data_IF_737023587282
#
_entry.id   IF_737023587282
#
_cell.length_a   1.000
_cell.length_b   1.000
_cell.length_c   1.000
_cell.angle_alpha   90.00
_cell.angle_beta   90.00
_cell.angle_gamma   90.00
#
_symmetry.space_group_name_H-M   'P 1'
#
loop_
_entity.id
_entity.type
_entity.pdbx_description
1 polymer ?
#
# COMPACT_ATOMS: atom_id res chain seq x y z
N UNK A 1 17.21 -3.03 15.87
CA UNK A 1 15.43 -3.01 15.35
C UNK A 1 14.88 -1.85 15.58
N UNK A 2 14.64 -1.41 13.90
CA UNK A 2 13.93 -0.04 14.54
C UNK A 2 12.27 -0.61 14.95
N UNK A 3 11.79 -0.09 16.35
CA UNK A 3 10.71 -0.69 16.96
C UNK A 3 9.56 1.34 16.51
N UNK A 4 8.84 0.47 15.97
CA UNK A 4 7.28 1.74 15.17
C UNK A 4 6.37 1.76 15.72
N UNK A 5 5.55 2.78 15.89
CA UNK A 5 4.53 2.74 16.53
C UNK A 5 3.37 1.82 16.44
N UNK A 6 3.28 1.40 17.32
CA UNK A 6 1.54 0.28 17.78
C UNK A 6 0.77 0.38 17.63
N UNK A 7 -0.24 1.50 16.40
CA UNK A 7 -1.58 2.26 16.46
C UNK A 7 -1.51 1.81 15.18
N UNK A 8 -0.47 1.41 14.04
CA UNK A 8 -0.49 1.54 12.37
C UNK A 8 -1.84 -0.13 11.57
N UNK A 9 -2.86 0.09 11.18
CA UNK A 9 -3.31 -0.88 10.60
C UNK A 9 -2.29 -1.84 9.68
N UNK A 10 -1.44 -0.97 8.68
CA UNK A 10 -0.77 -2.05 7.81
C UNK A 10 0.60 -1.37 8.02
N UNK A 11 1.28 -1.95 7.76
CA UNK A 11 2.73 -1.64 7.99
C UNK A 11 3.54 -0.89 6.42
N UNK A 12 2.38 -1.68 5.03
CA UNK A 12 2.83 -0.92 3.88
C UNK A 12 1.19 -1.20 3.21
N UNK A 13 0.93 0.07 2.49
CA UNK A 13 0.19 -0.01 0.88
C UNK A 13 0.81 0.61 0.01
N UNK A 14 0.18 -0.02 -1.23
CA UNK A 14 0.67 -0.34 -2.34
C UNK A 14 -0.46 0.38 -3.69
N UNK A 15 0.03 1.72 -3.25
CA UNK A 15 -1.42 2.25 -4.31
C UNK A 15 -0.93 2.24 -5.85
N UNK A 16 -1.93 1.89 -6.43
CA UNK A 16 -1.96 2.09 -8.01
C UNK A 16 -1.48 0.00 -7.99
N UNK A 17 -1.83 -0.97 -7.77
CA UNK A 17 -1.77 -2.10 -7.24
C UNK A 17 -2.47 -2.53 -8.47
N UNK A 18 -3.66 -2.41 -9.22
CA UNK A 18 -3.61 -2.98 -10.55
C UNK A 18 -3.04 -2.39 -11.88
N UNK A 19 -2.30 -1.11 -11.77
CA UNK A 19 -1.40 -0.91 -13.00
C UNK A 19 -0.24 -2.05 -13.25
N UNK A 20 0.66 -2.20 -13.90
CA UNK A 20 1.11 -3.01 -14.89
C UNK A 20 2.51 -3.31 -13.45
N UNK A 21 3.12 -2.18 -13.26
CA UNK A 21 3.82 -2.20 -12.14
C UNK A 21 3.64 -2.47 -10.92
N UNK A 22 2.34 -2.03 -10.42
CA UNK A 22 1.23 -2.24 -9.01
C UNK A 22 1.76 -3.76 -8.93
N UNK A 23 1.11 -5.02 -10.28
CA UNK A 23 1.10 -5.91 -10.19
C UNK A 23 1.83 -6.81 -9.99
N UNK A 24 2.90 -6.35 -10.29
CA UNK A 24 4.46 -7.25 -10.41
C UNK A 24 4.47 -7.17 -8.91
N UNK A 25 4.66 -5.40 -8.27
CA UNK A 25 5.07 -5.46 -6.90
C UNK A 25 4.26 -5.93 -5.81
N UNK A 26 2.30 -6.64 -5.91
CA UNK A 26 1.98 -7.18 -5.35
C UNK A 26 2.16 -8.92 -5.57
N UNK A 27 2.22 -9.68 -6.88
CA UNK A 27 3.28 -10.43 -6.84
C UNK A 27 4.51 -10.89 -6.27
N UNK A 28 4.96 -9.94 -6.11
CA UNK A 28 7.01 -9.82 -5.85
C UNK A 28 6.42 -9.97 -3.73
N UNK A 29 5.63 -9.28 -3.43
CA UNK A 29 5.48 -8.91 -2.05
C UNK A 29 4.83 -10.72 -1.41
N UNK A 30 3.58 -10.90 -2.30
CA UNK A 30 2.75 -12.17 -1.98
C UNK A 30 3.76 -13.54 -1.97
N UNK A 31 4.63 -13.41 -2.78
CA UNK A 31 6.11 -14.69 -2.88
C UNK A 31 7.14 -14.78 -1.76
N UNK A 32 7.25 -13.79 -1.31
CA UNK A 32 8.94 -13.20 -0.98
C UNK A 32 8.29 -12.87 0.70
N UNK A 33 7.52 -12.02 0.49
CA UNK A 33 7.50 -11.08 1.87
C UNK A 33 7.39 -12.04 3.15
N UNK A 34 7.63 -11.62 4.40
CA UNK A 34 7.49 -11.88 5.97
C UNK A 34 6.33 -12.24 5.94
N UNK A 35 5.66 -13.54 6.20
CA UNK A 35 4.14 -14.00 7.13
C UNK A 35 3.13 -12.79 7.85
N UNK A 36 4.66 -12.21 8.65
CA UNK A 36 3.82 -10.88 9.74
C UNK A 36 3.74 -9.81 9.13
N UNK A 37 3.98 -9.31 7.90
CA UNK A 37 3.92 -8.36 7.32
C UNK A 37 2.29 -7.71 6.75
N UNK A 38 2.16 -7.03 7.61
CA UNK A 38 0.54 -6.68 7.17
C UNK A 38 0.44 -5.01 6.25
N UNK A 39 -0.09 -5.79 4.80
CA UNK A 39 -0.35 -4.82 3.96
C UNK A 39 -1.47 -5.42 3.08
N UNK A 40 -1.61 -3.89 2.44
CA UNK A 40 -2.61 -3.73 1.29
C UNK A 40 -2.26 -3.19 -0.07
N UNK A 41 -3.59 -3.40 -0.81
CA UNK A 41 -3.46 -3.04 -1.83
C UNK A 41 -4.28 -2.09 -2.47
N UNK A 42 -4.19 -0.99 -2.65
CA UNK A 42 -5.16 0.11 -3.01
C UNK A 42 -5.16 0.63 -5.02
N UNK A 43 -5.95 1.33 -5.01
CA UNK A 43 -6.66 1.68 -6.15
C UNK A 43 -8.00 2.05 -6.06
N UNK A 44 -8.50 2.81 -7.36
CA UNK A 44 -9.71 3.29 -7.49
C UNK A 44 -10.59 1.96 -7.88
N UNK A 45 -10.62 1.25 -8.50
CA UNK A 45 -11.68 0.13 -8.75
C UNK A 45 -11.62 -0.64 -7.95
N UNK A 46 -12.62 -0.97 -7.10
CA UNK A 46 -12.98 -2.04 -6.21
C UNK A 46 -12.73 -3.32 -6.91
N UNK A 47 -13.37 -3.85 -8.21
CA UNK A 47 -13.33 -5.33 -8.49
C UNK A 47 -12.15 -5.62 -9.54
N UNK A 48 -11.60 -4.09 -9.41
CA UNK A 48 -10.36 -4.73 -10.51
C UNK A 48 -8.89 -5.39 -8.83
N UNK A 49 -9.41 -4.59 -7.86
CA UNK A 49 -8.59 -5.05 -7.09
C UNK A 49 -8.77 -5.93 -6.28
N UNK A 50 -9.98 -6.49 -6.22
CA UNK A 50 -10.49 -8.29 -5.71
C UNK A 50 -10.17 -9.35 -6.78
N UNK A 51 -10.12 -8.88 -7.96
CA UNK A 51 -9.52 -9.60 -9.35
C UNK A 51 -8.09 -10.09 -9.05
N UNK A 52 -7.08 -9.10 -8.56
CA UNK A 52 -5.91 -9.12 -7.85
C UNK A 52 -5.83 -10.05 -7.05
N UNK A 53 -6.20 -9.90 -5.67
CA UNK A 53 -6.38 -10.12 -4.28
C UNK A 53 -6.67 -12.11 -4.91
N UNK A 54 -7.95 -12.10 -5.40
CA UNK A 54 -8.18 -13.55 -5.60
C UNK A 54 -7.17 -14.08 -6.33
N UNK A 55 -6.35 -13.63 -7.60
CA UNK A 55 -5.37 -14.17 -8.39
C UNK A 55 -3.96 -14.27 -7.64
N UNK A 56 -3.84 -13.66 -6.57
CA UNK A 56 -2.45 -13.54 -5.75
C UNK A 56 -3.17 -15.07 -4.74
N UNK A 57 -4.48 -14.78 -3.59
CA UNK A 57 -4.66 -16.06 -3.27
C UNK A 57 -4.46 -17.64 -4.06
N UNK A 58 -4.99 -17.38 -5.35
CA UNK A 58 -4.68 -18.67 -5.97
C UNK A 58 -3.36 -18.67 -6.35
N UNK A 59 -2.74 -18.16 -6.95
CA UNK A 59 -1.43 -17.84 -7.17
C UNK A 59 -0.05 -18.94 -5.92
N UNK A 60 -0.83 -18.44 -4.34
CA UNK A 60 0.48 -18.35 -3.62
C UNK A 60 -0.78 -18.67 -2.37
N UNK A 61 -1.26 -19.73 -2.37
CA UNK A 61 -2.61 -19.98 -1.40
C UNK A 61 -1.59 -20.62 0.40
N UNK A 62 -0.55 -20.39 0.28
CA UNK A 62 -0.52 -20.94 1.76
C UNK A 62 0.15 -19.28 2.25
N UNK A 63 -0.13 -18.07 1.52
CA UNK A 63 0.24 -17.30 1.68
C UNK A 63 -1.04 -15.96 2.48
N UNK A 64 -0.77 -15.19 3.19
CA UNK A 64 -2.21 -14.32 3.57
C UNK A 64 -2.06 -13.41 2.31
N UNK A 65 -3.21 -13.30 1.62
CA UNK A 65 -3.58 -12.31 0.81
C UNK A 65 -3.77 -11.09 1.48
N UNK A 66 -3.17 -9.79 0.49
CA UNK A 66 -3.54 -8.61 0.79
C UNK A 66 -4.31 -7.68 1.07
N UNK A 67 -4.70 -6.74 2.08
CA UNK A 67 -5.81 -6.25 2.39
C UNK A 67 -6.01 -5.24 1.26
N UNK A 68 -7.64 -5.06 0.85
CA UNK A 68 -7.88 -4.30 -0.08
C UNK A 68 -8.17 -2.19 0.73
N UNK A 69 -7.76 -1.34 0.09
CA UNK A 69 -8.13 0.00 0.12
C UNK A 69 -8.77 0.92 -0.82
N UNK A 70 -9.80 0.85 -1.01
CA UNK A 70 -10.49 2.28 -2.29
C UNK A 70 -10.03 3.37 -1.90
N UNK A 71 -8.95 3.42 -2.56
CA UNK A 71 -8.47 5.30 -2.65
C UNK A 71 -7.91 5.69 -3.88
N UNK A 72 -8.64 6.96 -4.23
CA UNK A 72 -7.59 7.88 -5.15
C UNK A 72 -6.91 8.85 -4.53
N UNK A 73 -6.59 9.67 -5.46
CA UNK A 73 -5.33 11.06 -5.74
C UNK A 73 -5.75 12.05 -4.56
N UNK A 74 -7.32 11.84 -4.41
CA UNK A 74 -7.79 12.93 -3.46
C UNK A 74 -7.29 12.79 -1.87
N UNK A 75 -7.26 14.18 -1.41
CA UNK A 75 -6.87 14.36 -0.43
C UNK A 75 -6.93 13.74 0.87
N UNK A 76 -8.19 13.25 0.85
CA UNK A 76 -8.81 12.73 2.17
C UNK A 76 -8.59 11.12 1.95
N UNK A 77 -8.54 11.06 0.92
CA UNK A 77 -8.10 9.03 0.99
C UNK A 77 -6.44 8.98 0.65
N UNK A 78 -5.83 9.93 0.43
CA UNK A 78 -3.98 10.03 0.95
C UNK A 78 -3.95 10.29 2.59
N UNK A 79 -4.80 11.13 3.24
CA UNK A 79 -4.74 11.63 4.83
C UNK A 79 -5.03 9.73 5.28
N UNK A 80 -6.52 9.75 5.00
CA UNK A 80 -6.97 7.96 5.73
C UNK A 80 -5.73 6.69 5.35
N UNK A 81 -4.99 6.90 4.00
CA UNK A 81 -4.23 5.69 3.60
C UNK A 81 -2.90 6.28 4.81
N UNK A 82 -2.22 7.52 4.71
CA UNK A 82 -0.96 7.88 5.50
C UNK A 82 -1.69 7.47 7.05
N UNK A 83 -2.56 7.78 7.51
CA UNK A 83 -3.19 7.68 9.16
C UNK A 83 -3.28 5.75 9.48
N UNK A 84 -3.16 5.18 8.21
CA UNK A 84 -3.63 3.73 8.46
C UNK A 84 -2.13 2.91 8.30
N UNK A 85 -1.42 3.55 7.86
CA UNK A 85 0.03 2.90 6.85
C UNK A 85 1.25 3.64 7.83
N UNK A 86 2.16 2.82 7.68
CA UNK A 86 3.63 3.54 8.12
C UNK A 86 4.28 3.76 6.30
N UNK A 87 3.98 3.33 5.49
CA UNK A 87 4.85 3.77 4.28
C UNK A 87 3.54 3.53 3.06
N UNK A 88 3.59 3.97 2.26
CA UNK A 88 2.75 4.03 0.99
C UNK A 88 3.30 4.10 -0.40
N UNK A 89 3.81 2.95 -0.94
CA UNK A 89 4.32 2.78 -2.55
C UNK A 89 3.61 3.56 -3.75
N UNK A 90 3.31 4.78 -4.19
CA UNK A 90 2.51 4.85 -5.15
C UNK A 90 3.37 4.70 -6.37
N UNK A 91 1.98 3.79 -6.76
CA UNK A 91 2.28 3.18 -8.68
C UNK A 91 1.19 3.87 -9.36
N UNK A 92 0.79 4.57 -8.99
CA UNK A 92 -0.69 4.98 -10.01
C UNK A 92 0.33 6.33 -10.84
N UNK A 93 0.15 5.86 -12.20
CA UNK A 93 0.84 7.01 -12.85
C UNK A 93 2.27 6.85 -13.48
N UNK A 94 2.36 6.36 -14.95
CA UNK A 94 3.93 6.64 -15.07
C UNK A 94 4.39 8.28 -15.17
N UNK A 95 3.54 8.98 -14.81
CA UNK A 95 3.80 10.82 -14.89
C UNK A 95 4.89 11.27 -14.28
N UNK A 96 4.42 10.70 -12.27
CA UNK A 96 5.57 11.01 -11.45
C UNK A 96 5.43 9.61 -10.63
N UNK A 97 6.35 8.72 -10.54
CA UNK A 97 7.01 7.96 -9.72
C UNK A 97 7.50 8.85 -8.43
N UNK A 98 6.50 8.64 -6.97
CA UNK A 98 6.78 9.34 -6.32
C UNK A 98 6.33 8.34 -4.90
N UNK A 99 7.31 8.63 -4.33
CA UNK A 99 7.50 7.54 -3.12
C UNK A 99 6.58 8.40 -1.60
N UNK A 100 5.52 7.94 -1.78
CA UNK A 100 4.67 8.69 -0.91
C UNK A 100 4.94 8.53 0.86
N UNK A 101 5.66 9.51 0.85
CA UNK A 101 6.10 9.46 2.21
C UNK A 101 6.32 8.45 3.32
N UNK A 102 7.87 7.98 3.66
CA UNK A 102 7.99 7.46 5.58
C UNK A 102 7.28 8.79 6.58
N UNK A 103 6.59 8.68 6.83
CA UNK A 103 6.30 9.55 7.79
C UNK A 103 6.67 9.23 9.21
N UNK A 104 7.56 9.75 9.56
CA UNK A 104 8.31 10.08 10.88
C UNK A 104 7.63 11.70 11.59
N UNK A 105 7.09 11.44 12.90
CA UNK A 105 6.04 12.58 13.06
C UNK A 105 6.89 14.09 13.74
N UNK A 106 6.86 14.73 13.13
CA UNK A 106 7.62 16.02 14.00
C UNK A 106 6.46 16.90 13.58
N UNK A 107 6.51 17.63 15.16
CA UNK A 107 5.68 19.03 15.15
C UNK A 107 4.67 19.43 13.98
N UNK A 108 3.64 19.46 13.72
CA UNK A 108 2.19 20.23 13.68
C UNK A 108 1.83 20.60 11.97
N UNK A 109 2.61 20.09 11.62
CA UNK A 109 2.37 20.46 9.77
C UNK A 109 2.20 18.92 9.34
N UNK A 110 1.44 19.49 8.20
CA UNK A 110 0.92 17.66 7.17
C UNK A 110 2.20 18.14 6.29
N UNK A 111 3.13 17.83 6.35
CA UNK A 111 4.01 17.14 5.24
C UNK A 111 4.24 16.54 5.24
N UNK A 112 3.65 16.03 3.94
CA UNK A 112 3.65 14.94 3.00
C UNK A 112 5.26 14.91 2.33
N UNK A 113 6.43 14.28 2.85
CA UNK A 113 7.49 14.25 2.11
C UNK A 113 7.41 13.36 0.63
N UNK A 114 7.15 14.08 -0.30
CA UNK A 114 7.40 13.77 -1.71
C UNK A 114 9.10 13.76 -1.31
N UNK A 115 9.09 12.07 -1.77
CA UNK A 115 10.96 12.39 -1.96
C UNK A 115 10.93 12.28 -3.48
#
# INVERSE_FOLDING_TARGET
>A
MASFPTGRTYDLIVFGATGYIGSLIARYLSANAPETLKWAVSGRNMSKLQDLVHTLERDYPRRTGPFVVLASLARQDLERMTAQTRLVVNVAGVSKLTVLGLRARTNGSYNIALL
#
